data_IF_253142011460
#
_entry.id   IF_253142011460
#
_cell.length_a   1.000
_cell.length_b   1.000
_cell.length_c   1.000
_cell.angle_alpha   90.00
_cell.angle_beta   90.00
_cell.angle_gamma   90.00
#
_symmetry.space_group_name_H-M   'P 1'
#
loop_
_entity.id
_entity.type
_entity.pdbx_description
1 polymer ?
#
# COMPACT_ATOMS: atom_id res chain seq x y z
N UNK A 1 -6.76 29.81 -27.75
CA UNK A 1 -6.45 30.08 -25.98
C UNK A 1 -7.40 29.36 -25.55
N UNK A 2 -8.79 28.94 -25.55
CA UNK A 2 -9.68 28.17 -25.06
C UNK A 2 -8.82 26.76 -25.23
N UNK A 3 -8.11 25.95 -25.37
CA UNK A 3 -7.66 24.94 -24.75
C UNK A 3 -6.35 24.40 -24.36
N UNK A 4 -5.54 25.86 -23.67
CA UNK A 4 -4.64 26.41 -23.09
C UNK A 4 -5.44 26.06 -21.60
N UNK A 5 -6.54 26.82 -21.30
CA UNK A 5 -7.63 27.49 -20.19
C UNK A 5 -7.84 25.54 -19.55
N UNK A 6 -8.45 24.78 -20.53
CA UNK A 6 -8.98 23.48 -20.47
C UNK A 6 -7.60 22.73 -19.96
N UNK A 7 -6.24 22.99 -20.98
CA UNK A 7 -4.96 21.87 -20.12
C UNK A 7 -4.82 22.35 -18.72
N UNK A 8 -5.01 23.56 -18.52
CA UNK A 8 -4.21 23.89 -17.36
C UNK A 8 -5.63 23.89 -16.16
N UNK A 9 -6.64 23.80 -16.45
CA UNK A 9 -7.82 23.12 -15.20
C UNK A 9 -7.59 21.68 -15.32
N UNK A 10 -7.76 20.76 -16.25
CA UNK A 10 -7.79 19.63 -15.81
C UNK A 10 -6.41 19.11 -14.86
N UNK A 11 -5.48 19.63 -15.22
CA UNK A 11 -4.03 19.36 -14.41
C UNK A 11 -4.20 20.33 -12.86
N UNK A 12 -4.98 21.22 -13.09
CA UNK A 12 -5.23 22.11 -11.60
C UNK A 12 -6.32 21.01 -10.88
N UNK A 13 -6.92 20.39 -11.68
CA UNK A 13 -7.93 19.22 -10.76
C UNK A 13 -7.51 17.61 -10.36
N UNK A 14 -6.47 17.83 -11.34
CA UNK A 14 -5.78 16.21 -10.75
C UNK A 14 -4.77 16.38 -9.44
N UNK A 15 -4.52 17.68 -8.65
CA UNK A 15 -3.23 18.20 -7.86
C UNK A 15 -4.13 18.74 -7.14
N UNK A 16 -5.54 18.78 -6.70
CA UNK A 16 -6.32 18.83 -5.98
C UNK A 16 -5.96 18.06 -4.49
N UNK A 17 -6.36 18.62 -3.17
CA UNK A 17 -6.06 17.54 -2.16
C UNK A 17 -7.24 16.40 -2.22
N UNK A 18 -6.53 15.14 -1.95
CA UNK A 18 -7.90 14.21 -2.01
C UNK A 18 -7.94 14.39 -0.62
N UNK A 19 -8.98 14.45 -0.07
CA UNK A 19 -9.80 14.83 1.74
C UNK A 19 -10.36 13.17 1.88
N UNK A 20 -10.08 12.95 3.10
CA UNK A 20 -10.36 11.71 4.06
C UNK A 20 -10.73 12.55 5.41
N UNK A 21 -12.03 12.29 5.67
CA UNK A 21 -12.33 12.29 7.28
C UNK A 21 -11.50 11.31 8.08
N UNK A 22 -11.23 12.63 9.08
CA UNK A 22 -10.30 11.92 10.11
C UNK A 22 -10.77 10.45 10.84
N UNK A 23 -11.93 10.17 11.24
CA UNK A 23 -12.44 8.90 11.24
C UNK A 23 -11.85 7.70 10.31
N UNK A 24 -11.78 7.57 8.92
CA UNK A 24 -11.64 6.75 7.82
C UNK A 24 -9.88 6.32 8.01
N UNK A 25 -9.06 7.16 8.88
CA UNK A 25 -7.55 7.02 8.87
C UNK A 25 -7.34 6.67 10.15
N UNK A 26 -8.54 6.42 11.39
CA UNK A 26 -7.69 6.16 12.41
C UNK A 26 -8.12 4.76 12.93
N UNK A 27 -8.52 4.16 12.39
CA UNK A 27 -8.80 2.60 12.48
C UNK A 27 -8.09 1.99 11.37
N UNK A 28 -7.26 0.93 12.02
CA UNK A 28 -6.21 0.17 11.59
C UNK A 28 -5.87 -1.46 11.92
N UNK A 29 -6.39 -2.48 11.36
CA UNK A 29 -6.46 -3.84 11.70
C UNK A 29 -5.25 -4.55 11.25
N UNK A 30 -4.41 -5.00 12.04
CA UNK A 30 -3.79 -6.15 11.94
C UNK A 30 -4.01 -7.24 11.20
N UNK A 31 -3.87 -7.70 10.47
CA UNK A 31 -4.72 -9.32 9.64
C UNK A 31 -3.82 -9.52 9.04
N UNK A 32 -3.56 -11.06 9.75
CA UNK A 32 -2.87 -12.39 9.08
C UNK A 32 -4.25 -13.10 8.01
N UNK A 33 -3.22 -13.00 6.89
CA UNK A 33 -4.34 -13.96 5.76
C UNK A 33 -3.56 -15.67 5.57
N UNK A 34 -4.41 -15.97 5.41
CA UNK A 34 -3.90 -17.20 4.90
C UNK A 34 -2.88 -17.10 4.14
N UNK A 35 -1.87 -18.22 3.77
CA UNK A 35 -1.41 -18.15 2.48
C UNK A 35 -2.07 -18.46 1.08
N UNK A 36 -3.11 -19.49 1.15
CA UNK A 36 -4.38 -19.69 0.50
C UNK A 36 -5.28 -18.45 0.08
N UNK A 37 -5.28 -17.39 0.89
CA UNK A 37 -6.12 -16.07 0.30
C UNK A 37 -5.38 -15.49 -0.50
N UNK A 38 -6.27 -15.10 -1.33
CA UNK A 38 -6.04 -14.07 -2.65
C UNK A 38 -5.61 -12.28 -1.74
N UNK A 39 -4.06 -12.08 -2.15
CA UNK A 39 -3.66 -10.95 -1.65
C UNK A 39 -2.27 -10.69 -1.91
N UNK A 40 -1.91 -9.38 -1.72
CA UNK A 40 -0.22 -8.85 -2.02
C UNK A 40 0.34 -9.08 -0.69
N UNK A 41 -0.20 -10.04 0.83
CA UNK A 41 0.94 -10.17 1.74
C UNK A 41 0.16 -10.82 2.98
N UNK A 42 0.91 -11.50 3.41
CA UNK A 42 0.83 -12.95 4.87
C UNK A 42 0.07 -11.77 5.69
N UNK A 43 0.90 -10.69 5.83
CA UNK A 43 0.69 -10.09 6.81
C UNK A 43 0.29 -8.55 6.60
N UNK A 44 -0.93 -8.48 6.89
CA UNK A 44 -1.13 -6.77 6.00
C UNK A 44 -1.76 -6.00 7.13
N UNK A 45 -1.63 -4.54 7.07
CA UNK A 45 -2.55 -3.65 7.76
C UNK A 45 -3.46 -2.88 6.97
N UNK A 46 -4.62 -3.56 7.10
CA UNK A 46 -5.88 -2.84 6.81
C UNK A 46 -6.58 -1.76 7.57
N UNK A 47 -7.01 -0.39 6.36
CA UNK A 47 -8.35 -0.30 7.24
C UNK A 47 -9.40 0.00 7.03
N UNK A 48 -10.09 0.45 7.26
CA UNK A 48 -12.02 0.29 6.90
C UNK A 48 -12.17 0.27 5.73
N UNK A 49 -12.77 -0.47 4.99
CA UNK A 49 -13.69 -0.57 3.53
C UNK A 49 -14.07 0.56 2.89
N UNK A 50 -14.50 1.59 4.17
CA UNK A 50 -14.88 2.98 3.56
C UNK A 50 -13.65 4.02 3.34
N UNK A 51 -12.53 3.66 3.77
CA UNK A 51 -11.31 4.74 3.22
C UNK A 51 -11.25 4.25 1.98
N UNK A 52 -11.29 2.79 1.61
CA UNK A 52 -11.11 2.95 0.00
C UNK A 52 -12.01 3.11 -0.88
N UNK A 53 -13.20 3.10 -0.51
CA UNK A 53 -14.12 3.00 -1.41
C UNK A 53 -14.46 4.77 -1.57
N UNK A 54 -14.26 5.76 -0.63
CA UNK A 54 -13.80 7.24 -0.43
C UNK A 54 -12.91 7.54 -1.66
N UNK A 55 -11.69 6.98 -1.29
CA UNK A 55 -10.91 7.47 -2.15
C UNK A 55 -10.64 6.63 -3.75
N UNK A 56 -11.66 6.08 -3.89
CA UNK A 56 -11.86 5.16 -5.31
C UNK A 56 -13.19 6.29 -5.60
N UNK A 57 -13.35 6.59 -5.11
CA UNK A 57 -15.23 7.51 -5.85
C UNK A 57 -14.43 9.13 -6.22
N UNK A 58 -13.39 9.02 -5.15
CA UNK A 58 -12.48 10.43 -5.69
C UNK A 58 -12.28 10.55 -6.75
N UNK A 59 -10.95 9.50 -7.01
CA UNK A 59 -10.45 9.27 -8.22
C UNK A 59 -11.54 9.58 -9.22
N UNK A 60 -12.44 8.45 -9.30
CA UNK A 60 -13.79 8.28 -10.18
C UNK A 60 -14.35 9.66 -10.74
N UNK A 61 -14.51 10.48 -9.62
CA UNK A 61 -15.31 11.62 -9.99
C UNK A 61 -14.11 12.46 -10.60
N UNK A 62 -13.19 12.53 -10.67
CA UNK A 62 -11.64 13.42 -11.08
C UNK A 62 -10.92 12.70 -12.82
N UNK A 63 -11.32 11.40 -12.46
CA UNK A 63 -10.41 10.82 -14.00
C UNK A 63 -11.74 10.40 -15.03
N UNK A 64 -12.84 10.26 -14.40
CA UNK A 64 -14.08 10.18 -15.47
C UNK A 64 -14.09 8.14 -15.86
N UNK A 65 -12.17 7.96 -15.69
CA UNK A 65 -12.04 6.67 -15.69
C UNK A 65 -12.76 5.21 -15.02
N UNK A 66 -13.44 4.24 -15.93
CA UNK A 66 -14.06 2.87 -15.66
C UNK A 66 -12.98 2.22 -14.74
N UNK A 67 -12.29 1.45 -13.65
CA UNK A 67 -11.25 1.46 -13.39
C UNK A 67 -12.01 0.12 -12.70
N UNK A 68 -11.16 -0.99 -11.82
CA UNK A 68 -11.23 -2.05 -11.26
C UNK A 68 -11.04 -1.28 -9.93
N UNK A 69 -11.73 -1.93 -8.97
CA UNK A 69 -11.43 -1.93 -7.19
C UNK A 69 -10.76 -2.68 -6.71
N UNK A 70 -9.65 -3.05 -6.03
CA UNK A 70 -9.52 -4.28 -5.00
C UNK A 70 -10.67 -4.49 -4.03
N UNK A 71 -10.87 -5.87 -3.84
CA UNK A 71 -11.91 -6.38 -2.61
C UNK A 71 -11.72 -6.11 -1.26
N UNK A 72 -10.56 -5.85 -1.26
CA UNK A 72 -10.06 -5.11 0.49
C UNK A 72 -8.77 -4.07 -0.05
N UNK A 73 -8.87 -3.53 0.44
CA UNK A 73 -7.91 -2.02 0.45
C UNK A 73 -6.90 -2.46 2.05
N UNK A 74 -5.26 -3.01 1.42
CA UNK A 74 -4.59 -3.26 3.01
C UNK A 74 -2.99 -2.88 2.46
N UNK A 75 -1.93 -2.64 3.26
CA UNK A 75 -1.40 -2.09 3.25
C UNK A 75 -0.06 -3.77 3.61
N UNK A 76 0.64 -4.30 2.76
CA UNK A 76 1.22 -5.40 2.94
C UNK A 76 1.90 -4.72 3.53
N UNK A 77 2.37 -5.70 4.91
CA UNK A 77 4.09 -5.62 5.80
C UNK A 77 4.63 -6.76 5.63
N UNK A 78 4.56 -7.79 5.17
CA UNK A 78 5.06 -8.70 4.65
C UNK A 78 4.44 -9.22 3.54
N UNK A 79 4.98 -9.78 2.44
CA UNK A 79 4.79 -10.42 1.19
C UNK A 79 4.88 -11.42 1.09
N UNK A 80 4.20 -12.17 -0.05
CA UNK A 80 4.45 -13.99 0.15
C UNK A 80 5.34 -14.25 -0.03
N UNK A 81 6.07 -13.58 -0.72
CA UNK A 81 7.65 -14.06 -1.28
C UNK A 81 8.63 -13.89 -0.34
N UNK A 82 8.65 -12.71 0.49
CA UNK A 82 9.44 -12.32 2.05
C UNK A 82 9.02 -13.26 2.67
N UNK A 83 8.04 -13.99 3.42
CA UNK A 83 7.18 -15.14 3.72
C UNK A 83 8.08 -16.13 3.98
N UNK A 84 8.63 -16.60 2.77
CA UNK A 84 9.20 -17.87 2.44
C UNK A 84 10.47 -17.45 2.67
N UNK A 85 11.20 -16.73 3.13
CA UNK A 85 12.45 -16.32 3.46
C UNK A 85 12.23 -16.47 4.98
N UNK A 86 11.44 -15.77 5.50
CA UNK A 86 11.18 -16.01 7.20
C UNK A 86 10.76 -17.18 7.54
N UNK A 87 10.14 -18.31 6.96
CA UNK A 87 10.20 -19.22 7.21
C UNK A 87 11.29 -20.00 7.10
N UNK A 88 12.21 -20.41 6.28
CA UNK A 88 13.21 -20.85 6.19
C UNK A 88 14.11 -20.42 7.01
N UNK A 89 14.01 -19.53 8.09
CA UNK A 89 14.95 -19.25 9.10
C UNK A 89 14.03 -19.32 10.40
N UNK A 90 12.50 -20.10 10.35
CA UNK A 90 11.98 -20.57 11.94
C UNK A 90 10.94 -19.51 12.11
N UNK A 91 10.97 -18.79 11.72
CA UNK A 91 9.83 -17.60 11.58
C UNK A 91 7.90 -18.51 11.32
N UNK A 92 7.31 -18.24 12.45
CA UNK A 92 5.79 -18.46 12.23
C UNK A 92 5.00 -17.53 11.57
N UNK A 93 3.76 -17.71 11.18
CA UNK A 93 2.85 -16.68 11.23
C UNK A 93 2.44 -15.90 12.76
N UNK A 94 2.71 -16.61 13.90
CA UNK A 94 2.32 -16.06 14.74
C UNK A 94 3.40 -14.81 15.47
N UNK A 95 4.62 -15.50 14.94
CA UNK A 95 6.07 -14.62 15.53
C UNK A 95 5.84 -13.49 14.98
N UNK A 96 5.65 -13.28 13.84
CA UNK A 96 5.25 -11.89 12.78
C UNK A 96 4.52 -10.89 13.27
N UNK A 97 2.70 -12.15 13.81
CA UNK A 97 2.15 -11.12 14.77
C UNK A 97 2.84 -10.76 15.98
N UNK A 98 3.14 -11.16 16.89
CA UNK A 98 3.51 -10.81 18.04
C UNK A 98 4.46 -9.98 17.44
N UNK A 99 5.48 -9.74 16.57
CA UNK A 99 6.54 -8.73 16.58
C UNK A 99 5.85 -7.19 15.91
N UNK A 100 5.16 -7.35 15.29
CA UNK A 100 4.49 -6.30 14.75
C UNK A 100 3.59 -5.61 16.00
N UNK A 101 2.84 -6.77 17.00
CA UNK A 101 1.59 -6.04 17.81
C UNK A 101 3.06 -5.39 18.76
N UNK A 102 4.06 -5.93 19.02
CA UNK A 102 5.06 -5.50 20.62
C UNK A 102 5.47 -3.90 19.89
N UNK A 103 5.34 -3.84 18.72
CA UNK A 103 6.16 -2.03 18.51
C UNK A 103 5.02 -1.61 17.84
N UNK A 104 3.70 -1.98 18.10
CA UNK A 104 2.77 -1.17 18.02
C UNK A 104 2.17 -0.79 16.53
N UNK A 105 2.31 -1.51 15.65
CA UNK A 105 1.95 -1.42 14.40
C UNK A 105 0.26 -1.24 13.96
N UNK A 106 -0.54 -1.61 14.49
CA UNK A 106 -1.49 -1.48 14.73
C UNK A 106 -2.43 -0.67 15.99
N UNK A 107 -1.56 0.38 16.54
CA UNK A 107 -1.88 0.50 17.29
C UNK A 107 -1.55 2.30 17.09
N UNK A 108 -0.96 2.15 16.08
CA UNK A 108 -0.24 4.09 15.38
C UNK A 108 -0.77 4.00 14.02
N UNK A 109 -1.63 4.75 13.64
CA UNK A 109 -2.04 5.11 12.77
C UNK A 109 -0.98 5.49 11.29
N UNK A 110 -0.99 4.71 10.60
CA UNK A 110 -0.06 5.42 9.36
C UNK A 110 -0.53 6.27 8.72
N UNK A 111 0.59 6.96 8.92
CA UNK A 111 0.18 8.81 8.12
C UNK A 111 0.45 9.12 6.87
N UNK A 112 -1.30 9.24 6.07
CA UNK A 112 -1.21 9.45 4.94
C UNK A 112 -0.48 10.44 4.34
N UNK A 113 0.03 9.92 3.06
CA UNK A 113 0.97 11.18 1.97
C UNK A 113 0.57 11.78 1.04
N UNK A 114 -0.12 11.04 0.35
CA UNK A 114 -0.87 11.11 -0.92
C UNK A 114 -1.10 10.02 -1.92
N UNK A 115 -1.90 10.66 -3.18
CA UNK A 115 -2.25 9.59 -3.93
C UNK A 115 -1.28 9.57 -5.42
N UNK A 116 -1.02 8.50 -5.88
CA UNK A 116 0.05 8.50 -6.93
C UNK A 116 -0.81 7.49 -7.74
N UNK A 117 0.01 7.61 -9.06
CA UNK A 117 -0.65 6.79 -10.37
C UNK A 117 0.96 6.05 -11.01
N UNK A 118 0.74 4.73 -11.31
CA UNK A 118 1.71 4.05 -11.87
C UNK A 118 1.04 3.60 -13.50
N UNK A 119 1.97 3.54 -14.22
CA UNK A 119 1.31 3.15 -15.66
C UNK A 119 2.98 2.79 -16.05
N UNK A 120 2.46 1.14 -16.83
CA UNK A 120 3.41 0.49 -17.75
C UNK A 120 2.76 0.23 -18.93
N UNK A 121 3.62 0.04 -20.02
CA UNK A 121 2.84 -0.60 -21.42
C UNK A 121 3.34 -1.72 -20.96
N UNK A 122 2.35 -2.47 -21.77
CA UNK A 122 2.14 -3.99 -21.92
C UNK A 122 2.10 -4.15 -23.61
N UNK A 123 1.90 -5.32 -23.96
CA UNK A 123 1.46 -5.72 -25.00
C UNK A 123 0.11 -5.75 -25.54
N UNK A 124 -0.11 -4.75 -26.40
CA UNK A 124 -1.73 -4.00 -27.05
C UNK A 124 -2.29 -3.26 -26.09
N UNK A 125 -1.40 -2.68 -25.17
CA UNK A 125 -1.75 -0.98 -24.68
C UNK A 125 -1.11 -0.60 -23.31
N UNK A 126 -1.97 -0.01 -22.18
CA UNK A 126 -1.31 0.37 -20.91
C UNK A 126 -2.17 -0.17 -19.84
N UNK A 127 -1.62 -0.32 -18.61
CA UNK A 127 -1.89 -0.84 -17.44
C UNK A 127 -1.88 0.41 -16.54
N UNK A 128 -2.64 0.50 -15.67
CA UNK A 128 -2.64 1.79 -14.77
C UNK A 128 -2.81 1.43 -12.97
N UNK A 129 -2.31 1.66 -12.29
CA UNK A 129 -2.50 1.86 -10.72
C UNK A 129 -2.49 2.75 -9.94
N UNK A 130 -3.58 3.17 -9.60
CA UNK A 130 -3.93 4.39 -8.71
C UNK A 130 -3.97 3.61 -7.19
N UNK A 131 -3.41 4.42 -6.12
CA UNK A 131 -2.61 4.11 -5.14
C UNK A 131 -2.25 5.11 -4.15
N UNK A 132 -2.88 4.66 -2.52
CA UNK A 132 -2.51 5.73 -1.30
C UNK A 132 -1.55 5.40 -0.87
N UNK A 133 -0.64 6.29 -0.80
CA UNK A 133 1.02 6.40 -0.10
C UNK A 133 0.98 6.54 1.71
N UNK A 134 1.34 5.88 2.37
CA UNK A 134 1.17 6.12 3.44
C UNK A 134 2.73 5.92 4.31
N UNK A 135 3.24 6.59 5.29
CA UNK A 135 4.58 6.35 6.11
C UNK A 135 4.27 5.80 7.68
N UNK A 136 4.71 4.81 8.47
CA UNK A 136 4.25 4.44 9.57
C UNK A 136 5.73 4.00 9.99
N UNK A 137 6.31 4.43 11.31
CA UNK A 137 7.45 4.29 12.06
C UNK A 137 7.36 3.47 12.49
N UNK A 138 6.29 2.71 13.24
CA UNK A 138 6.31 1.76 13.59
C UNK A 138 6.70 0.47 12.67
N UNK A 139 5.77 0.72 11.47
CA UNK A 139 6.44 -0.49 10.24
C UNK A 139 7.94 -0.58 9.94
N UNK A 140 8.08 0.39 9.98
CA UNK A 140 10.13 0.12 9.77
C UNK A 140 10.64 -0.22 10.80
N UNK A 141 10.25 0.28 11.98
CA UNK A 141 10.53 -0.76 13.23
C UNK A 141 10.09 -2.01 13.44
N UNK A 142 9.27 -2.50 12.67
CA UNK A 142 8.81 -3.82 12.53
C UNK A 142 9.86 -4.54 11.57
N UNK A 143 10.11 -4.13 10.55
CA UNK A 143 10.86 -4.25 9.55
C UNK A 143 12.21 -4.56 10.45
N UNK A 144 12.67 -3.52 10.73
CA UNK A 144 14.33 -3.51 11.53
C UNK A 144 13.92 -5.22 12.53
N UNK A 145 13.17 -5.10 13.71
CA UNK A 145 13.14 -6.01 14.31
C UNK A 145 13.11 -7.69 13.62
N UNK A 146 12.55 -7.73 12.93
CA UNK A 146 12.30 -9.15 12.05
C UNK A 146 13.83 -9.45 11.46
N UNK A 147 14.95 -8.30 10.75
CA UNK A 147 16.29 -8.64 10.18
C UNK A 147 17.06 -8.80 11.62
N UNK A 148 16.99 -8.53 12.50
CA UNK A 148 17.41 -8.09 13.68
C UNK A 148 16.99 -10.30 14.25
N UNK A 149 16.07 -10.56 14.35
CA UNK A 149 16.02 -12.00 15.25
C UNK A 149 16.00 -12.98 13.58
N UNK A 150 16.31 -12.54 12.80
CA UNK A 150 15.99 -13.77 11.22
C UNK A 150 17.50 -13.67 10.84
N UNK A 151 18.48 -12.49 11.60
CA UNK A 151 20.13 -12.89 11.89
C UNK A 151 21.01 -13.85 12.83
N UNK A 152 19.87 -13.99 13.48
CA UNK A 152 20.51 -14.60 14.79
C UNK A 152 20.60 -16.41 14.71
N UNK A 153 19.60 -16.64 13.07
CA UNK A 153 19.82 -18.12 13.02
C UNK A 153 20.92 -18.52 12.02
N UNK A 154 21.71 -17.99 11.85
CA UNK A 154 22.89 -18.38 11.12
C UNK A 154 22.66 -18.11 9.59
N UNK A 155 23.89 -18.20 8.97
CA UNK A 155 23.96 -17.80 7.41
C UNK A 155 23.12 -19.05 6.58
N UNK A 156 21.94 -18.71 6.33
CA UNK A 156 21.25 -19.24 5.39
C UNK A 156 21.46 -18.32 3.98
N UNK A 157 21.03 -18.78 2.91
CA UNK A 157 20.70 -18.17 1.40
C UNK A 157 19.11 -17.69 1.29
N UNK A 158 19.79 -16.53 1.20
CA UNK A 158 18.42 -15.44 0.93
C UNK A 158 18.48 -14.29 2.02
N UNK A 159 18.30 -13.04 1.62
CA UNK A 159 18.12 -11.81 2.38
C UNK A 159 17.03 -11.22 2.49
N UNK A 160 16.49 -11.51 3.89
CA UNK A 160 15.55 -10.66 4.17
C UNK A 160 15.83 -8.93 4.17
N UNK A 161 15.39 -8.39 3.59
CA UNK A 161 16.00 -6.62 3.51
C UNK A 161 15.09 -5.93 4.41
N UNK A 162 15.60 -4.88 5.42
CA UNK A 162 15.25 -4.04 6.57
C UNK A 162 14.32 -2.96 5.55
N UNK A 163 14.32 -2.80 4.49
CA UNK A 163 14.08 -1.89 3.69
C UNK A 163 12.53 -1.75 3.21
N UNK A 164 11.73 -1.10 3.67
CA UNK A 164 10.05 -0.91 3.50
C UNK A 164 9.91 -0.61 1.92
N UNK A 165 9.36 -1.75 1.38
CA UNK A 165 8.54 -1.16 0.27
C UNK A 165 7.64 -0.07 0.48
N UNK A 166 7.22 1.03 -0.51
CA UNK A 166 6.29 1.71 -0.20
C UNK A 166 5.18 1.61 0.65
N UNK A 167 4.23 1.89 1.25
CA UNK A 167 3.38 1.38 2.26
C UNK A 167 1.81 2.15 1.64
N UNK A 168 1.76 0.95 0.52
CA UNK A 168 0.88 2.02 -0.37
C UNK A 168 -0.44 1.05 -0.63
N UNK A 169 -1.40 1.21 -0.09
CA UNK A 169 -2.91 0.83 -0.95
C UNK A 169 -3.24 0.85 -2.33
N UNK A 170 -3.50 -0.11 -2.32
CA UNK A 170 -4.10 0.42 -4.13
C UNK A 170 -5.66 0.59 -4.15
N UNK A 171 -6.17 1.04 -4.85
CA UNK A 171 -7.02 1.57 -5.01
C UNK A 171 -8.30 1.25 -5.98
N UNK A 172 -7.49 1.62 -7.79
CA UNK A 172 -7.92 1.51 -8.63
C UNK A 172 -7.37 1.27 -9.57
N UNK A 173 -7.15 0.44 -10.38
CA UNK A 173 -6.72 -0.25 -11.39
C UNK A 173 -7.78 -0.11 -12.89
N UNK A 174 -6.83 -0.33 -13.93
CA UNK A 174 -7.16 -0.49 -15.29
C UNK A 174 -7.84 -2.23 -15.59
N UNK A 175 -7.10 -3.39 -14.55
CA UNK A 175 -7.21 -4.37 -14.52
C UNK A 175 -7.74 -4.92 -12.84
N UNK A 176 -7.90 -6.15 -13.03
CA UNK A 176 -8.08 -6.80 -11.87
C UNK A 176 -7.08 -7.58 -11.01
N UNK A 177 -5.80 -7.60 -11.30
CA UNK A 177 -4.65 -7.87 -11.10
C UNK A 177 -3.65 -7.45 -10.23
N UNK A 178 -4.60 -7.05 -8.63
CA UNK A 178 -3.51 -6.17 -7.75
C UNK A 178 -2.36 -6.35 -7.02
N UNK A 179 -1.96 -8.15 -8.08
CA UNK A 179 -1.17 -8.39 -7.11
C UNK A 179 0.36 -8.51 -7.36
N UNK A 180 -0.08 -8.48 -9.07
CA UNK A 180 1.19 -8.33 -10.11
C UNK A 180 1.69 -6.94 -9.78
N UNK A 181 1.25 -6.26 -8.96
CA UNK A 181 2.12 -4.25 -9.36
C UNK A 181 3.16 -4.41 -7.95
N UNK A 182 2.66 -5.71 -6.71
CA UNK A 182 3.89 -5.42 -5.79
C UNK A 182 4.88 -6.40 -5.71
N UNK A 183 6.10 -6.09 -5.71
CA UNK A 183 6.50 -4.47 -4.38
C UNK A 183 6.23 -3.69 -5.75
N UNK A 184 5.58 -2.61 -5.03
CA UNK A 184 5.43 -1.01 -5.44
C UNK A 184 6.49 -0.51 -4.70
N UNK A 185 7.29 0.01 -6.39
CA UNK A 185 8.79 0.81 -6.19
C UNK A 185 8.39 2.05 -6.44
N UNK A 186 7.51 3.22 -5.60
CA UNK A 186 7.16 4.17 -5.41
C UNK A 186 7.21 4.95 -4.38
N UNK A 187 7.18 6.39 -4.23
CA UNK A 187 8.05 7.27 -3.16
C UNK A 187 7.15 8.81 -3.23
N UNK A 188 7.22 9.39 -2.27
CA UNK A 188 6.61 11.05 -2.45
C UNK A 188 6.49 11.70 -3.61
N UNK A 189 8.25 11.48 -4.43
CA UNK A 189 8.01 12.38 -5.67
C UNK A 189 7.13 11.78 -6.88
N UNK A 190 6.57 10.40 -6.79
CA UNK A 190 5.22 9.82 -7.59
C UNK A 190 4.02 10.33 -7.53
N UNK A 191 3.75 10.96 -6.41
CA UNK A 191 2.70 11.77 -5.78
C UNK A 191 1.99 11.90 -7.28
N UNK A 192 0.43 12.61 -7.45
CA UNK A 192 0.01 13.00 -7.86
C UNK A 192 -0.79 14.45 -7.01
N UNK A 193 -0.98 13.91 -5.85
CA UNK A 193 -1.73 14.70 -5.16
C UNK A 193 -1.89 14.18 -3.08
N UNK A 194 -1.56 15.56 -3.08
CA UNK A 194 -1.68 15.15 -1.59
C UNK A 194 -3.06 14.45 -0.58
N UNK A 195 -2.82 13.85 0.49
CA UNK A 195 -3.83 13.41 1.62
C UNK A 195 -4.21 14.67 2.29
N UNK A 196 -5.29 14.72 2.26
CA UNK A 196 -5.49 15.54 3.51
C UNK A 196 -6.74 14.94 4.72
N UNK A 197 -6.23 14.75 5.99
CA UNK A 197 -7.37 14.26 6.91
C UNK A 197 -8.09 15.86 7.10
N UNK A 198 -9.14 15.86 7.65
CA UNK A 198 -10.22 16.72 7.68
C UNK A 198 -10.61 16.53 9.15
#
# INVERSE_FOLDING_TARGET
MLGWLFWQSVQSSLSEPYVIDQSLVAEWRLVLRSPMQAGVGLLALQPTDQLRAELFQQIFGRTMESMTSPVAAAIPLILREEYAVLVARGMSPDDLRRVAEAVGVADTAPRPLCIGVVREAVTGGSRQLYYALFASPAVDEFRRQLVEQADDGGSTSGSFEASPYALAIPLAASDGDFQSWFPLRVTETDCLAPLQVR
#
